data_IF_874805973626
#
_entry.id   IF_874805973626
#
_cell.length_a   1.000
_cell.length_b   1.000
_cell.length_c   1.000
_cell.angle_alpha   90.00
_cell.angle_beta   90.00
_cell.angle_gamma   90.00
#
_symmetry.space_group_name_H-M   'P 1'
#
loop_
_entity.id
_entity.type
_entity.pdbx_description
1 polymer ?
#
# COMPACT_ATOMS: atom_id res chain seq x y z
N UNK A 1 14.04 5.06 -11.78
CA UNK A 1 14.33 3.97 -11.64
C UNK A 1 16.06 3.41 -12.17
N UNK A 2 17.12 3.19 -11.07
CA UNK A 2 18.43 3.17 -11.96
C UNK A 2 18.22 1.96 -13.03
N UNK A 3 18.93 1.95 -14.38
CA UNK A 3 19.25 1.10 -15.36
C UNK A 3 18.87 -0.27 -15.03
N UNK A 4 20.06 -0.97 -14.21
CA UNK A 4 19.89 -2.01 -13.77
C UNK A 4 18.98 -2.62 -12.93
N UNK A 5 18.62 -2.36 -12.67
CA UNK A 5 17.04 -2.38 -11.74
C UNK A 5 16.13 -2.58 -12.27
N UNK A 6 16.20 -1.38 -13.14
CA UNK A 6 14.64 -1.55 -13.91
C UNK A 6 14.74 -3.02 -14.98
N UNK A 7 15.81 -2.78 -15.86
CA UNK A 7 15.97 -4.22 -16.54
C UNK A 7 15.60 -5.79 -15.69
N UNK A 8 16.43 -5.86 -14.26
CA UNK A 8 16.09 -7.48 -13.49
C UNK A 8 14.66 -7.23 -13.63
N UNK A 9 13.46 -5.81 -13.12
CA UNK A 9 12.39 -5.98 -12.92
C UNK A 9 11.57 -6.41 -14.10
N UNK A 10 12.09 -6.12 -15.37
CA UNK A 10 11.11 -6.96 -16.88
C UNK A 10 12.15 -8.24 -16.81
N UNK A 11 13.10 -8.28 -17.09
CA UNK A 11 13.43 -10.18 -16.69
C UNK A 11 12.86 -10.62 -15.87
N UNK A 12 12.53 -10.60 -14.44
CA UNK A 12 11.27 -11.37 -13.80
C UNK A 12 10.25 -11.51 -13.61
N UNK A 13 9.36 -10.01 -14.65
CA UNK A 13 8.08 -9.93 -14.66
C UNK A 13 7.03 -9.83 -12.99
N UNK A 14 8.20 -9.65 -12.04
CA UNK A 14 7.80 -9.34 -10.82
C UNK A 14 8.40 -8.78 -9.91
N UNK A 15 7.98 -8.20 -8.56
CA UNK A 15 9.14 -7.12 -7.68
C UNK A 15 9.31 -6.05 -8.30
N UNK A 16 8.61 -5.09 -9.04
CA UNK A 16 7.99 -3.92 -9.15
C UNK A 16 7.70 -3.06 -8.61
N UNK A 17 6.73 -3.54 -7.11
CA UNK A 17 6.24 -3.10 -5.94
C UNK A 17 7.37 -3.42 -5.02
N UNK A 18 8.53 -4.30 -4.83
CA UNK A 18 9.47 -3.91 -4.01
C UNK A 18 9.97 -3.32 -3.96
N UNK A 19 10.52 -3.19 -5.46
CA UNK A 19 11.74 -2.48 -6.09
C UNK A 19 11.54 -0.78 -6.25
N UNK A 20 9.97 -0.34 -6.16
CA UNK A 20 9.63 0.63 -6.11
C UNK A 20 9.92 1.02 -4.16
N UNK A 21 8.75 0.16 -3.68
CA UNK A 21 9.53 0.48 -2.35
C UNK A 21 11.25 0.51 -1.63
N UNK A 22 11.79 0.24 -2.35
CA UNK A 22 12.94 0.04 -2.33
C UNK A 22 13.84 1.88 -2.91
N UNK A 23 13.16 2.34 -3.98
CA UNK A 23 13.67 3.68 -4.31
C UNK A 23 12.97 4.57 -3.71
N UNK A 24 11.38 4.67 -2.98
CA UNK A 24 10.88 5.16 -2.17
C UNK A 24 11.49 5.54 -0.69
N UNK A 25 12.11 4.43 -0.09
CA UNK A 25 12.15 4.31 0.91
C UNK A 25 13.81 5.08 1.16
N UNK A 26 14.50 4.56 0.15
CA UNK A 26 15.86 5.52 0.05
C UNK A 26 16.00 6.81 -0.48
N UNK A 27 14.71 6.98 -1.15
CA UNK A 27 15.16 8.61 -1.25
C UNK A 27 14.36 9.42 -0.23
N UNK A 28 13.10 8.89 0.69
CA UNK A 28 11.88 9.72 1.43
C UNK A 28 12.78 9.31 3.39
N UNK A 29 14.02 8.71 3.41
CA UNK A 29 13.87 7.74 4.69
C UNK A 29 12.88 7.54 5.64
N UNK A 30 11.48 7.37 5.15
CA UNK A 30 10.52 7.46 5.74
C UNK A 30 10.04 5.71 5.49
N UNK A 31 9.21 4.82 6.52
CA UNK A 31 8.64 3.95 6.20
C UNK A 31 7.54 4.25 5.82
N UNK A 32 7.32 3.11 4.63
CA UNK A 32 5.60 3.28 4.07
C UNK A 32 4.35 3.17 5.31
N UNK A 33 3.75 3.85 4.39
CA UNK A 33 2.13 3.44 5.61
C UNK A 33 1.11 3.06 4.56
N UNK A 34 0.62 1.90 5.64
CA UNK A 34 -0.82 1.24 5.15
C UNK A 34 -1.71 2.22 5.23
N UNK A 35 -2.58 1.84 4.23
CA UNK A 35 -4.28 2.54 4.48
C UNK A 35 -5.21 1.27 4.47
N UNK A 36 -5.64 1.16 5.22
CA UNK A 36 -6.87 0.54 5.36
C UNK A 36 -8.26 0.95 5.02
N UNK A 37 -8.80 0.73 3.74
CA UNK A 37 -9.85 0.88 2.98
C UNK A 37 -10.88 0.04 3.52
N UNK A 38 -12.29 0.38 3.89
CA UNK A 38 -13.15 -0.70 3.98
C UNK A 38 -13.57 -1.28 2.64
N UNK A 39 -13.18 -0.83 1.49
CA UNK A 39 -13.43 -1.49 0.23
C UNK A 39 -12.31 -2.23 -0.66
N UNK A 40 -11.88 -3.37 0.12
CA UNK A 40 -10.83 -4.01 -0.88
C UNK A 40 -11.62 -4.31 -2.14
N UNK A 41 -11.33 -3.89 -3.30
CA UNK A 41 -11.89 -4.49 -4.60
C UNK A 41 -11.03 -6.05 -4.27
N UNK A 42 -12.18 -6.40 -3.90
CA UNK A 42 -11.98 -8.09 -4.20
C UNK A 42 -11.85 -8.55 -5.62
N UNK A 43 -10.94 -8.54 -6.75
CA UNK A 43 -10.80 -9.38 -7.76
C UNK A 43 -12.05 -10.85 -7.99
N UNK A 44 -12.88 -10.76 -8.02
CA UNK A 44 -13.95 -11.68 -7.77
C UNK A 44 -13.06 -12.33 -9.51
N UNK A 45 -12.20 -13.75 -8.74
CA UNK A 45 -12.61 -14.41 -10.40
C UNK A 45 -11.35 -14.81 -10.71
N UNK A 46 -10.59 -14.44 -10.33
CA UNK A 46 -8.84 -14.94 -10.84
C UNK A 46 -8.35 -16.36 -10.49
N UNK A 47 -8.52 -17.30 -10.73
CA UNK A 47 -7.85 -18.42 -10.44
C UNK A 47 -6.43 -18.74 -11.06
N UNK A 48 -6.02 -18.23 -12.05
CA UNK A 48 -4.68 -18.03 -12.01
C UNK A 48 -3.92 -16.98 -12.11
N UNK A 49 -3.70 -16.43 -10.59
CA UNK A 49 -2.99 -15.46 -10.76
C UNK A 49 -1.52 -15.40 -10.45
N UNK A 50 -0.92 -14.56 -10.47
CA UNK A 50 0.98 -14.78 -10.19
C UNK A 50 1.11 -15.26 -8.80
N UNK A 51 0.22 -14.63 -7.78
CA UNK A 51 0.04 -14.61 -6.60
C UNK A 51 -0.20 -15.86 -6.20
N UNK A 52 -0.82 -16.78 -6.92
CA UNK A 52 -1.27 -17.85 -6.52
C UNK A 52 -0.36 -19.08 -6.78
N UNK A 53 1.03 -18.56 -7.42
CA UNK A 53 1.52 -19.95 -7.80
C UNK A 53 2.89 -20.09 -6.36
N UNK A 54 3.12 -21.52 -6.06
CA UNK A 54 3.89 -21.61 -4.99
C UNK A 54 4.97 -20.97 -4.59
N UNK A 55 5.83 -20.90 -5.88
CA UNK A 55 7.15 -20.52 -6.05
C UNK A 55 7.35 -18.87 -5.87
N UNK A 56 5.99 -18.02 -5.48
CA UNK A 56 6.03 -16.19 -5.99
C UNK A 56 6.66 -16.17 -4.85
N UNK A 57 6.32 -16.33 -2.97
CA UNK A 57 6.94 -16.38 -2.26
C UNK A 57 8.48 -16.15 -2.32
N UNK A 58 9.24 -17.36 -3.06
CA UNK A 58 10.23 -17.68 -3.02
C UNK A 58 11.27 -17.06 -4.24
N UNK A 59 10.59 -16.56 -5.18
CA UNK A 59 10.62 -15.35 -6.53
C UNK A 59 10.89 -13.83 -5.43
N UNK A 60 9.80 -13.52 -5.15
CA UNK A 60 9.95 -12.21 -3.54
C UNK A 60 11.18 -12.13 -3.07
N UNK A 61 11.30 -13.29 -2.36
CA UNK A 61 12.19 -13.27 -1.07
C UNK A 61 13.73 -13.04 -2.42
N UNK A 62 14.20 -14.20 -3.46
CA UNK A 62 15.16 -13.49 -4.61
C UNK A 62 15.44 -12.46 -5.13
N UNK A 63 14.76 -11.56 -4.99
CA UNK A 63 14.42 -10.33 -5.78
C UNK A 63 14.79 -9.37 -4.55
N UNK A 64 14.48 -9.24 -3.34
CA UNK A 64 14.78 -8.51 -2.35
C UNK A 64 15.95 -9.06 -1.97
N UNK A 65 17.35 -9.97 -2.00
CA UNK A 65 18.12 -10.02 -1.67
C UNK A 65 19.17 -9.36 -2.75
N UNK A 66 19.00 -9.54 -4.15
CA UNK A 66 19.23 -8.82 -5.46
C UNK A 66 19.20 -7.35 -5.31
N UNK A 67 18.31 -6.86 -4.83
CA UNK A 67 17.77 -5.28 -4.80
C UNK A 67 18.93 -4.74 -3.61
N UNK A 68 18.97 -5.57 -2.51
CA UNK A 68 19.90 -5.20 -1.26
C UNK A 68 21.54 -5.10 -1.60
N UNK A 69 21.43 -6.03 -2.44
CA UNK A 69 22.98 -5.80 -3.26
C UNK A 69 23.08 -4.90 -4.41
N UNK A 70 22.45 -4.76 -4.98
CA UNK A 70 22.39 -3.42 -6.06
C UNK A 70 22.60 -1.95 -5.26
N UNK A 71 21.55 -1.87 -4.21
CA UNK A 71 21.81 -0.43 -3.80
C UNK A 71 22.82 -0.47 -2.29
N UNK A 72 23.65 -1.90 -1.57
CA UNK A 72 24.92 -1.94 -1.19
C UNK A 72 24.18 -1.77 0.49
N UNK A 73 22.59 -1.70 0.68
CA UNK A 73 22.25 -1.98 1.83
C UNK A 73 20.63 -1.68 1.90
N UNK A 74 19.91 -2.63 2.65
CA UNK A 74 18.66 -2.53 2.93
C UNK A 74 18.19 -1.33 3.17
N UNK A 75 16.89 -0.12 2.54
CA UNK A 75 16.46 1.02 2.92
C UNK A 75 14.81 0.86 3.22
N UNK A 76 14.48 -1.24 3.53
CA UNK A 76 13.20 -0.44 3.96
C UNK A 76 13.46 -0.52 5.66
N UNK A 77 11.95 0.06 5.83
CA UNK A 77 11.60 0.62 7.56
C UNK A 77 10.66 0.49 7.66
N UNK A 78 10.83 -0.74 8.78
CA UNK A 78 9.31 -1.35 9.74
C UNK A 78 8.73 -0.06 10.23
N UNK A 79 7.33 -0.18 9.73
CA UNK A 79 5.86 0.56 10.59
C UNK A 79 5.08 0.11 11.00
N UNK A 80 4.21 0.56 12.42
CA UNK A 80 3.12 -0.13 12.49
C UNK A 80 2.10 0.81 12.50
N UNK A 81 2.15 1.80 12.02
CA UNK A 81 1.92 3.24 11.32
C UNK A 81 0.32 2.82 10.69
N UNK A 82 -1.18 3.07 10.92
CA UNK A 82 -1.82 2.16 9.35
C UNK A 82 -3.01 4.04 9.86
N UNK A 83 -3.17 4.13 8.26
CA UNK A 83 -4.03 5.30 8.09
C UNK A 83 -5.47 4.66 7.68
N UNK A 84 -6.66 5.10 8.31
CA UNK A 84 -7.61 4.58 8.14
C UNK A 84 -8.52 6.00 7.79
N UNK A 85 -9.65 6.01 6.72
CA UNK A 85 -10.42 6.56 7.06
C UNK A 85 -11.52 7.43 8.11
N UNK A 86 -11.74 7.85 9.03
CA UNK A 86 -12.74 8.46 9.94
C UNK A 86 -13.76 8.80 8.81
N UNK A 87 -14.77 7.99 9.49
CA UNK A 87 -16.13 7.81 8.67
C UNK A 87 -17.04 7.75 10.26
N UNK A 88 -18.17 9.28 10.28
CA UNK A 88 -19.03 9.08 11.03
C UNK A 88 -19.76 8.24 11.01
N UNK A 89 -19.97 7.37 12.52
CA UNK A 89 -20.98 6.41 12.43
C UNK A 89 -22.70 6.97 11.94
N UNK A 90 -22.85 6.37 11.03
CA UNK A 90 -24.31 7.09 10.32
C UNK A 90 -25.23 7.70 11.79
N UNK A 91 -25.37 7.47 12.98
CA UNK A 91 -25.76 7.72 13.33
C UNK A 91 -25.73 9.43 13.82
N UNK A 92 -24.44 10.16 13.60
CA UNK A 92 -24.78 11.15 13.84
C UNK A 92 -24.83 12.47 12.76
N UNK A 93 -24.75 12.09 11.10
CA UNK A 93 -25.07 12.95 10.59
C UNK A 93 -26.54 13.98 10.71
N UNK A 94 -27.36 13.01 11.68
CA UNK A 94 -28.52 13.59 12.29
C UNK A 94 -28.25 14.64 12.87
N UNK A 95 -27.85 14.38 14.26
CA UNK A 95 -27.71 15.50 14.96
C UNK A 95 -26.76 16.41 14.59
N UNK A 96 -25.97 16.50 13.31
CA UNK A 96 -25.15 17.34 13.25
C UNK A 96 -25.84 18.42 12.10
N UNK A 97 -26.47 17.85 11.10
CA UNK A 97 -27.34 18.41 10.48
C UNK A 97 -28.31 19.08 10.91
N UNK A 98 -29.20 18.41 11.84
CA UNK A 98 -29.88 19.21 13.39
C UNK A 98 -29.17 20.86 13.66
N UNK A 99 -28.06 20.39 13.98
CA UNK A 99 -26.84 21.61 14.23
C UNK A 99 -26.93 22.85 13.49
N UNK A 100 -26.44 22.55 12.13
CA UNK A 100 -26.23 23.27 10.85
C UNK A 100 -27.98 23.61 10.30
N UNK A 101 -28.44 22.97 10.42
CA UNK A 101 -29.72 23.62 9.43
C UNK A 101 -30.89 23.16 10.72
N UNK A 102 -30.99 23.09 12.07
CA UNK A 102 -32.41 23.09 12.70
C UNK A 102 -31.96 24.53 13.74
N UNK A 103 -31.56 26.04 13.27
CA UNK A 103 -32.05 26.98 13.98
C UNK A 103 -33.45 27.24 13.74
N UNK A 104 -33.73 27.25 15.23
CA UNK A 104 -35.25 28.22 15.76
C UNK A 104 -36.44 28.55 14.82
N UNK A 105 -37.69 28.11 14.84
CA UNK A 105 -38.47 28.56 14.49
C UNK A 105 -39.18 28.48 15.75
N UNK A 106 -38.72 29.63 16.63
CA UNK A 106 -39.50 31.06 17.59
C UNK A 106 -40.43 31.95 16.83
N UNK A 107 -41.69 31.45 16.45
CA UNK A 107 -42.53 32.47 16.50
C UNK A 107 -43.95 32.01 16.64
#
# INVERSE_FOLDING_TARGET
>A
MPGPIRQMVDEYMNGEDIAMNFLVSHISRKPPIRINNRCAIQCFGVINSLSFRLSHGEQRSKILNKLIEQFGYNPLLFSAYQARSFQYPDLHLQVFLDRIFGGDNVG
#
